data_IF_775456602294
#
_entry.id   IF_775456602294
#
_cell.length_a   1.000
_cell.length_b   1.000
_cell.length_c   1.000
_cell.angle_alpha   90.00
_cell.angle_beta   90.00
_cell.angle_gamma   90.00
#
_symmetry.space_group_name_H-M   'P 1'
#
loop_
_entity.id
_entity.type
_entity.pdbx_description
1 polymer ?
#
# COMPACT_ATOMS: atom_id res chain seq x y z
N UNK A 1 3.11 25.86 -5.27
CA UNK A 1 3.62 24.35 -5.86
C UNK A 1 5.20 24.13 -6.54
N UNK A 2 5.92 23.49 -5.92
CA UNK A 2 7.07 23.42 -7.25
C UNK A 2 6.64 22.83 -7.82
N UNK A 3 7.57 23.10 -8.96
CA UNK A 3 7.83 23.35 -10.79
C UNK A 3 7.77 21.23 -10.70
N UNK A 4 8.87 20.95 -10.04
CA UNK A 4 9.44 19.70 -9.51
C UNK A 4 8.26 18.74 -9.47
N UNK A 5 7.26 18.76 -8.52
CA UNK A 5 6.06 18.27 -8.45
C UNK A 5 5.65 18.05 -9.40
N UNK A 6 5.45 18.98 -10.01
CA UNK A 6 4.33 18.63 -11.10
C UNK A 6 4.93 17.58 -12.84
N UNK A 7 6.19 17.82 -12.82
CA UNK A 7 6.98 17.53 -13.65
C UNK A 7 6.96 16.12 -13.23
N UNK A 8 6.92 15.52 -11.68
CA UNK A 8 6.76 14.13 -11.32
C UNK A 8 5.28 13.19 -12.12
N UNK A 9 4.48 14.44 -11.58
CA UNK A 9 3.02 13.66 -11.96
C UNK A 9 2.84 13.84 -13.31
N UNK A 10 3.48 14.33 -14.46
CA UNK A 10 3.54 14.20 -15.73
C UNK A 10 4.14 13.30 -16.26
N UNK A 11 5.23 12.91 -15.97
CA UNK A 11 5.97 11.71 -15.78
C UNK A 11 5.62 10.26 -15.38
N UNK A 12 5.00 10.54 -14.67
CA UNK A 12 3.73 9.65 -14.22
C UNK A 12 2.91 9.08 -14.80
N UNK A 13 2.02 10.17 -15.14
CA UNK A 13 0.68 9.86 -16.57
C UNK A 13 1.77 9.70 -17.23
N UNK A 14 2.66 9.86 -18.31
CA UNK A 14 3.18 9.20 -19.64
C UNK A 14 3.64 8.07 -18.93
N UNK A 15 3.78 7.43 -18.10
CA UNK A 15 4.31 6.13 -17.78
C UNK A 15 2.82 5.27 -17.62
N UNK A 16 2.00 5.89 -16.77
CA UNK A 16 0.73 5.21 -16.84
C UNK A 16 -0.18 4.81 -18.14
N UNK A 17 0.09 5.69 -19.13
CA UNK A 17 -0.10 5.66 -20.46
C UNK A 17 0.14 4.35 -21.22
N UNK A 18 1.57 4.95 -21.19
CA UNK A 18 2.21 3.52 -21.35
C UNK A 18 2.18 2.28 -21.25
N UNK A 19 1.76 1.77 -20.31
CA UNK A 19 1.14 0.66 -19.62
C UNK A 19 0.02 0.38 -19.27
N UNK A 20 -0.98 1.08 -20.16
CA UNK A 20 -2.23 1.27 -19.61
C UNK A 20 -2.77 -0.53 -19.74
N UNK A 21 -2.35 -1.38 -20.66
CA UNK A 21 -2.93 -2.61 -20.79
C UNK A 21 -2.65 -3.51 -19.41
N UNK A 22 -1.28 -3.62 -18.89
CA UNK A 22 -1.17 -3.91 -17.97
C UNK A 22 -1.42 -3.24 -16.12
N UNK A 23 -2.41 -2.17 -16.27
CA UNK A 23 -3.12 -2.23 -15.33
C UNK A 23 -4.60 -2.66 -15.78
N UNK A 24 -5.21 -2.49 -16.98
CA UNK A 24 -6.24 -2.62 -16.98
C UNK A 24 -5.97 -4.54 -16.95
N UNK A 25 -5.59 -5.37 -17.07
CA UNK A 25 -4.89 -6.88 -16.76
C UNK A 25 -5.25 -6.55 -14.90
N UNK A 26 -4.51 -6.18 -14.39
CA UNK A 26 -4.31 -5.89 -13.32
C UNK A 26 -5.48 -5.76 -12.45
N UNK A 27 -6.34 -4.92 -12.75
CA UNK A 27 -7.31 -4.23 -12.29
C UNK A 27 -8.71 -5.56 -12.57
N UNK A 28 -8.69 -5.67 -14.08
CA UNK A 28 -9.96 -6.95 -14.27
C UNK A 28 -9.70 -8.44 -13.70
N UNK A 29 -8.57 -8.59 -13.56
CA UNK A 29 -8.33 -10.10 -12.52
C UNK A 29 -8.77 -9.61 -11.09
N UNK A 30 -8.49 -8.77 -10.26
CA UNK A 30 -9.26 -8.17 -8.88
C UNK A 30 -10.19 -8.51 -9.32
N UNK A 31 -11.13 -8.17 -10.20
CA UNK A 31 -12.55 -8.02 -10.56
C UNK A 31 -13.02 -9.23 -10.31
N UNK A 32 -12.24 -9.89 -11.69
CA UNK A 32 -12.39 -11.61 -11.88
C UNK A 32 -12.59 -12.30 -10.67
N UNK A 33 -11.53 -12.03 -9.83
CA UNK A 33 -11.40 -12.88 -8.32
C UNK A 33 -12.71 -12.63 -7.42
N UNK A 34 -12.77 -11.13 -7.55
CA UNK A 34 -13.53 -11.08 -6.09
C UNK A 34 -15.39 -11.34 -7.12
N UNK A 35 -15.67 -11.26 -8.05
CA UNK A 35 -17.07 -11.29 -8.92
C UNK A 35 -16.72 -13.23 -8.95
N UNK A 36 -16.01 -14.33 -8.69
CA UNK A 36 -16.06 -15.35 -8.74
C UNK A 36 -15.99 -16.12 -7.23
N UNK A 37 -15.64 -15.01 -6.38
CA UNK A 37 -15.23 -15.32 -4.87
C UNK A 37 -17.08 -15.86 -4.34
N UNK A 38 -16.99 -16.92 -3.70
CA UNK A 38 -18.30 -17.10 -2.94
C UNK A 38 -18.67 -15.88 -2.20
N UNK A 39 -17.93 -15.37 -1.58
CA UNK A 39 -18.26 -14.38 -0.82
C UNK A 39 -17.59 -12.55 -1.36
N UNK A 40 -18.81 -12.17 -1.19
CA UNK A 40 -18.55 -10.52 -1.46
C UNK A 40 -18.49 -9.71 -0.48
N UNK A 41 -17.12 -9.18 -0.01
CA UNK A 41 -16.94 -8.52 0.87
C UNK A 41 -16.84 -6.80 0.42
N UNK A 42 -17.24 -5.94 1.26
CA UNK A 42 -17.58 -4.29 1.19
C UNK A 42 -15.78 -3.62 1.21
N UNK A 43 -15.55 -4.12 2.36
CA UNK A 43 -14.05 -4.07 2.98
C UNK A 43 -12.86 -4.88 3.41
N UNK A 44 -11.95 -4.62 2.90
CA UNK A 44 -10.39 -5.36 3.12
C UNK A 44 -10.36 -5.06 4.80
N UNK A 45 -10.43 -6.01 5.99
CA UNK A 45 -10.20 -5.29 7.05
C UNK A 45 -8.56 -5.52 7.71
N UNK A 46 -8.09 -4.32 7.67
CA UNK A 46 -6.38 -4.50 7.72
C UNK A 46 -6.15 -4.25 9.35
N UNK A 47 -6.05 -5.12 9.98
CA UNK A 47 -4.86 -5.16 11.52
C UNK A 47 -4.72 -3.51 11.61
N UNK A 48 -4.79 -2.70 12.66
CA UNK A 48 -4.01 -1.59 13.05
C UNK A 48 -2.72 -2.14 12.93
N UNK A 49 -2.14 -2.88 13.59
CA UNK A 49 -0.69 -3.11 13.85
C UNK A 49 0.42 -3.02 12.54
N UNK A 50 -0.69 -3.25 11.55
CA UNK A 50 0.35 -3.21 10.48
C UNK A 50 0.75 -1.65 9.75
N UNK A 51 -0.16 -0.96 10.73
CA UNK A 51 0.10 0.96 10.14
C UNK A 51 0.65 1.69 11.42
N UNK A 52 0.59 1.38 12.37
CA UNK A 52 1.40 1.69 13.48
C UNK A 52 2.88 1.00 13.57
N UNK A 53 3.60 1.89 14.66
CA UNK A 53 5.03 1.74 14.74
C UNK A 53 5.04 0.30 15.50
N UNK A 54 6.00 -0.28 15.76
CA UNK A 54 6.14 -1.45 16.93
C UNK A 54 7.01 -1.15 17.93
N UNK A 55 5.78 -1.04 19.08
CA UNK A 55 6.79 -0.88 20.23
C UNK A 55 6.70 -1.78 21.21
N UNK A 56 7.93 -2.46 20.88
CA UNK A 56 8.79 -3.37 21.65
C UNK A 56 10.05 -3.91 20.92
N UNK A 57 11.06 -3.95 21.67
CA UNK A 57 12.62 -3.97 21.01
C UNK A 57 12.78 -5.91 21.04
N UNK A 58 11.88 -6.42 20.23
CA UNK A 58 11.94 -8.37 19.98
C UNK A 58 13.64 -8.69 19.43
N UNK A 59 14.41 -8.75 20.12
CA UNK A 59 15.75 -9.35 19.51
C UNK A 59 15.75 -10.36 19.12
N UNK A 60 15.78 -10.52 17.58
CA UNK A 60 15.74 -12.03 17.29
C UNK A 60 16.94 -12.85 17.64
N UNK A 61 17.31 -14.02 17.81
CA UNK A 61 18.61 -14.77 17.94
C UNK A 61 18.00 -15.64 17.17
N UNK A 62 18.41 -15.17 15.61
CA UNK A 62 18.59 -16.07 14.65
C UNK A 62 20.28 -16.87 14.52
N UNK A 63 20.40 -18.46 14.64
CA UNK A 63 21.73 -18.58 14.71
C UNK A 63 22.31 -18.53 13.83
N UNK A 64 23.62 -18.01 13.95
CA UNK A 64 24.49 -17.78 13.22
C UNK A 64 24.83 -18.57 12.13
N UNK A 65 24.07 -18.79 11.13
CA UNK A 65 25.52 -19.92 9.96
C UNK A 65 26.08 -18.52 8.82
N UNK A 66 27.01 -18.74 8.44
CA UNK A 66 28.21 -17.45 7.99
C UNK A 66 27.35 -16.58 6.68
N UNK A 67 28.16 -15.35 6.60
CA UNK A 67 27.93 -14.13 5.72
C UNK A 67 26.43 -13.58 5.22
N UNK A 68 26.02 -13.07 6.37
CA UNK A 68 24.91 -11.71 6.05
C UNK A 68 25.22 -10.91 7.00
N UNK A 69 25.48 -9.87 6.40
CA UNK A 69 25.57 -8.25 6.94
C UNK A 69 24.57 -8.26 7.73
N UNK A 70 24.98 -7.13 9.45
CA UNK A 70 23.90 -7.12 10.46
C UNK A 70 22.58 -7.27 10.03
N UNK A 71 21.62 -8.80 10.18
CA UNK A 71 20.51 -7.86 9.51
C UNK A 71 19.24 -7.84 11.00
N UNK A 72 19.70 -6.95 11.13
CA UNK A 72 18.42 -6.12 12.13
C UNK A 72 17.07 -5.52 11.26
N UNK A 73 15.39 -6.41 11.23
CA UNK A 73 14.89 -6.23 10.88
C UNK A 73 14.82 -3.98 11.51
N UNK A 74 13.57 -3.63 10.48
CA UNK A 74 13.30 -2.35 11.57
C UNK A 74 12.17 -2.11 11.99
N UNK A 75 12.71 -2.81 13.58
CA UNK A 75 11.85 -3.11 15.12
C UNK A 75 11.29 -1.73 15.26
N UNK A 76 11.91 -0.61 14.72
CA UNK A 76 11.07 0.47 14.71
C UNK A 76 10.31 1.21 14.14
N UNK A 77 9.91 0.39 13.03
CA UNK A 77 9.15 0.66 12.21
C UNK A 77 7.57 0.13 12.18
N UNK A 78 6.67 0.93 11.65
CA UNK A 78 5.40 -0.13 11.58
C UNK A 78 5.88 -0.37 9.82
N UNK A 79 4.66 -1.93 9.96
CA UNK A 79 5.25 -3.21 8.88
C UNK A 79 4.92 -1.89 7.59
N UNK A 80 3.69 -1.54 7.58
CA UNK A 80 3.73 -0.42 6.75
C UNK A 80 4.68 0.19 5.75
N UNK A 81 5.59 0.95 6.56
CA UNK A 81 6.33 2.34 6.49
C UNK A 81 8.19 1.52 5.89
N UNK A 82 8.16 0.36 6.46
CA UNK A 82 9.23 -0.42 6.48
C UNK A 82 8.94 -1.09 4.97
N UNK A 83 8.35 -1.30 3.94
CA UNK A 83 7.63 -1.75 2.91
C UNK A 83 8.23 -0.18 1.59
N UNK A 84 7.98 0.71 2.54
CA UNK A 84 7.87 1.83 1.16
C UNK A 84 9.49 1.86 0.62
N UNK A 85 9.52 1.26 -0.48
CA UNK A 85 10.50 1.97 -2.15
C UNK A 85 10.39 2.36 -3.02
N UNK A 86 11.15 3.06 -3.53
CA UNK A 86 10.90 4.02 -5.01
C UNK A 86 10.88 2.78 -5.77
N UNK A 87 10.56 1.70 -6.04
CA UNK A 87 10.40 1.09 -7.01
C UNK A 87 10.07 -0.59 -6.60
N UNK A 88 9.34 -0.39 -5.03
CA UNK A 88 9.45 -2.02 -5.15
C UNK A 88 7.32 -2.05 -5.26
N UNK A 89 6.97 -3.19 -4.85
CA UNK A 89 5.55 -3.74 -5.14
C UNK A 89 4.99 -4.29 -4.00
N UNK A 90 6.08 -3.82 -2.76
CA UNK A 90 5.53 -5.16 -1.67
C UNK A 90 4.44 -4.90 -1.10
N UNK A 91 3.81 -3.58 -0.64
CA UNK A 91 3.02 -2.64 0.04
C UNK A 91 1.80 -3.70 -0.83
N UNK A 92 1.70 -3.31 -2.58
CA UNK A 92 0.84 -3.83 -3.01
C UNK A 92 0.25 -5.56 -3.13
N UNK A 93 1.35 -5.73 -3.06
CA UNK A 93 1.34 -7.44 -2.94
C UNK A 93 0.87 -7.67 -1.62
N UNK A 94 0.98 -7.47 -1.07
CA UNK A 94 0.72 -7.81 0.82
C UNK A 94 -0.59 -7.52 0.78
N UNK A 95 -1.29 -6.03 0.20
CA UNK A 95 -2.57 -5.77 0.57
C UNK A 95 -3.50 -6.53 -0.45
N UNK A 96 -3.00 -6.90 -1.77
CA UNK A 96 -3.45 -7.85 -3.04
C UNK A 96 -4.18 -9.43 -1.91
N UNK A 97 -2.89 -9.95 -1.39
CA UNK A 97 -3.03 -11.10 -0.97
C UNK A 97 -3.75 -10.57 0.42
N UNK A 98 -3.83 -9.93 1.14
CA UNK A 98 -5.11 -9.50 2.50
C UNK A 98 -6.46 -9.39 1.48
N UNK A 99 -6.59 -9.08 0.03
CA UNK A 99 -7.96 -8.81 -0.34
C UNK A 99 -8.31 -10.19 -0.79
N UNK A 100 -7.17 -10.70 -1.45
CA UNK A 100 -7.11 -12.13 -2.12
C UNK A 100 -8.35 -13.82 -0.66
N UNK A 101 -7.43 -13.31 0.26
CA UNK A 101 -7.78 -14.50 1.52
C UNK A 101 -8.59 -13.55 2.27
N UNK A 102 -9.23 -12.44 1.87
CA UNK A 102 -11.10 -12.36 2.71
C UNK A 102 -11.64 -12.43 1.83
N UNK A 103 -11.60 -11.92 0.66
CA UNK A 103 -12.76 -12.50 -0.65
C UNK A 103 -12.66 -14.13 -0.68
N UNK A 104 -12.14 -15.12 -0.54
CA UNK A 104 -12.54 -16.66 -0.65
C UNK A 104 -12.81 -17.09 1.02
N UNK A 105 -12.15 -16.82 2.16
CA UNK A 105 -12.22 -17.32 3.92
C UNK A 105 -13.52 -16.78 4.51
N UNK A 106 -13.65 -17.38 5.66
CA UNK A 106 -14.43 -16.60 6.75
C UNK A 106 -13.84 -16.04 7.52
N UNK A 107 -14.06 -15.33 8.32
CA UNK A 107 -13.39 -14.85 9.42
C UNK A 107 -12.71 -15.64 10.39
N UNK A 108 -11.29 -15.89 10.69
CA UNK A 108 -11.08 -17.04 11.94
C UNK A 108 -10.30 -17.90 11.13
N UNK A 109 -10.68 -17.94 9.42
CA UNK A 109 -9.79 -18.77 8.84
C UNK A 109 -8.54 -18.71 8.62
N UNK A 110 -7.41 -19.28 8.50
CA UNK A 110 -6.01 -19.68 7.96
C UNK A 110 -6.33 -19.63 6.00
N UNK A 111 -5.90 -18.62 5.95
CA UNK A 111 -6.18 -19.01 4.12
C UNK A 111 -4.88 -19.36 3.26
N UNK A 112 -5.37 -21.03 2.94
CA UNK A 112 -4.13 -21.74 2.29
C UNK A 112 -3.69 -21.55 0.83
N UNK A 113 -2.46 -20.73 0.54
CA UNK A 113 -1.92 -20.44 -0.94
C UNK A 113 -1.91 -21.42 -2.09
N UNK A 114 -3.25 -21.39 -2.91
CA UNK A 114 -2.91 -22.81 -3.86
C UNK A 114 -2.79 -21.47 -5.47
N UNK A 115 -2.50 -20.59 -5.17
CA UNK A 115 -2.57 -19.77 -6.61
C UNK A 115 -1.05 -19.97 -6.98
N UNK A 116 -0.77 -19.89 -8.10
CA UNK A 116 0.29 -20.00 -8.53
C UNK A 116 0.93 -18.55 -9.31
N UNK A 117 2.32 -19.11 -8.98
CA UNK A 117 3.27 -17.23 -9.09
C UNK A 117 2.78 -17.06 -10.65
N UNK A 118 2.91 -18.24 -11.46
CA UNK A 118 2.53 -17.86 -12.75
C UNK A 118 1.37 -18.67 -13.33
N UNK A 119 0.84 -18.03 -14.61
CA UNK A 119 -0.52 -18.82 -15.01
C UNK A 119 0.23 -19.55 -16.04
N UNK A 120 -0.60 -20.62 -15.54
CA UNK A 120 -0.37 -22.32 -16.40
C UNK A 120 -0.98 -22.76 -17.31
N UNK A 121 -2.50 -22.07 -16.98
CA UNK A 121 -3.63 -22.40 -17.90
C UNK A 121 -4.63 -20.92 -18.00
N UNK A 122 -5.58 -21.79 -17.26
CA UNK A 122 -6.78 -21.12 -17.08
C UNK A 122 -6.80 -20.04 -15.44
N UNK A 123 -5.72 -20.60 -14.87
CA UNK A 123 -5.75 -20.21 -13.48
C UNK A 123 -5.28 -18.46 -13.21
N UNK A 124 -6.21 -17.83 -12.65
CA UNK A 124 -5.75 -16.40 -12.48
C UNK A 124 -4.01 -16.94 -11.25
N UNK A 125 -3.49 -16.12 -12.22
CA UNK A 125 -1.74 -16.19 -11.13
C UNK A 125 -1.34 -14.86 -10.63
N UNK A 126 -0.40 -15.13 -9.18
CA UNK A 126 -0.67 -13.79 -8.74
C UNK A 126 0.09 -12.73 -9.80
N UNK A 127 0.93 -13.18 -10.80
CA UNK A 127 1.62 -12.60 -11.62
C UNK A 127 0.27 -11.90 -12.12
N UNK A 128 -1.12 -12.21 -12.31
CA UNK A 128 -1.77 -11.42 -13.21
C UNK A 128 -2.74 -10.30 -12.21
N UNK A 129 -2.42 -10.58 -10.65
CA UNK A 129 -3.32 -9.20 -9.74
C UNK A 129 -2.49 -8.41 -9.84
N UNK A 130 -1.35 -8.29 -10.33
CA UNK A 130 -0.57 -7.21 -10.24
C UNK A 130 0.25 -6.61 -11.59
N UNK A 131 -0.36 -4.93 -11.22
CA UNK A 131 0.50 -4.29 -12.40
C UNK A 131 1.72 -3.54 -12.25
N UNK A 132 2.90 -4.75 -12.92
CA UNK A 132 4.36 -4.68 -13.10
C UNK A 132 4.83 -3.88 -13.87
N UNK A 133 5.63 -2.95 -14.01
CA UNK A 133 6.14 -2.11 -14.76
C UNK A 133 7.48 -2.81 -14.72
N UNK A 134 7.77 -3.17 -16.00
CA UNK A 134 9.24 -4.00 -16.47
C UNK A 134 9.63 -3.81 -17.91
N UNK A 135 10.28 -2.88 -18.13
CA UNK A 135 11.56 -3.08 -19.41
C UNK A 135 12.19 -4.18 -19.63
N UNK A 136 12.09 -5.09 -20.52
CA UNK A 136 12.75 -6.29 -20.62
C UNK A 136 14.20 -5.21 -21.65
N UNK A 137 15.58 -6.11 -21.25
CA UNK A 137 16.93 -6.29 -21.74
C UNK A 137 16.72 -7.31 -22.48
N UNK A 138 16.98 -7.76 -23.74
CA UNK A 138 17.70 -8.66 -23.62
C UNK A 138 18.76 -9.94 -23.18
N UNK A 139 19.13 -10.66 -22.08
CA UNK A 139 18.08 -11.99 -22.97
C UNK A 139 16.63 -12.07 -22.29
N UNK A 140 16.24 -11.28 -21.23
CA UNK A 140 14.94 -11.27 -20.18
C UNK A 140 13.83 -11.15 -20.91
N UNK A 141 12.45 -11.91 -20.46
CA UNK A 141 11.16 -11.46 -21.48
C UNK A 141 10.65 -10.47 -20.06
N UNK A 142 9.75 -9.64 -20.69
CA UNK A 142 9.03 -8.42 -19.89
C UNK A 142 8.38 -9.34 -18.56
N UNK A 143 7.79 -10.65 -19.06
CA UNK A 143 7.27 -11.80 -17.85
C UNK A 143 8.09 -12.25 -16.63
N UNK A 144 9.64 -12.43 -16.91
CA UNK A 144 10.75 -13.04 -16.10
C UNK A 144 11.16 -11.70 -15.33
N UNK A 145 10.73 -10.84 -15.87
CA UNK A 145 11.28 -9.43 -15.01
C UNK A 145 9.83 -8.90 -14.09
N UNK A 146 8.84 -9.19 -14.57
CA UNK A 146 7.42 -8.96 -13.47
C UNK A 146 7.77 -10.16 -12.62
N UNK A 147 7.85 -10.97 -12.61
CA UNK A 147 8.26 -12.76 -12.07
C UNK A 147 9.40 -12.33 -11.31
N UNK A 148 10.61 -11.36 -11.24
CA UNK A 148 11.80 -11.12 -10.48
C UNK A 148 11.34 -10.26 -9.70
N UNK A 149 10.21 -8.91 -9.94
CA UNK A 149 9.62 -8.07 -9.00
C UNK A 149 9.09 -8.58 -8.14
N UNK A 150 8.08 -9.50 -7.92
CA UNK A 150 7.38 -10.06 -7.61
C UNK A 150 7.88 -11.01 -6.63
N UNK A 151 8.95 -11.65 -6.85
CA UNK A 151 9.93 -12.41 -6.04
C UNK A 151 10.54 -11.50 -5.20
N UNK A 152 11.40 -10.22 -5.47
CA UNK A 152 12.23 -9.42 -5.13
C UNK A 152 11.01 -8.87 -3.79
N UNK A 153 9.40 -8.58 -4.00
CA UNK A 153 8.50 -7.76 -3.01
C UNK A 153 8.26 -9.34 -2.15
N UNK A 154 8.45 -10.64 -2.14
CA UNK A 154 8.32 -11.67 -1.24
C UNK A 154 8.90 -11.70 -0.51
N UNK A 155 10.73 -11.39 -0.78
CA UNK A 155 11.74 -11.35 -0.19
C UNK A 155 11.61 -10.38 0.71
N UNK A 156 11.18 -9.25 0.55
CA UNK A 156 10.45 -8.07 1.35
C UNK A 156 9.94 -8.22 2.20
N UNK A 157 8.47 -9.19 1.87
CA UNK A 157 7.76 -9.21 3.00
C UNK A 157 8.27 -10.41 3.92
N UNK A 158 8.90 -11.32 3.22
CA UNK A 158 9.58 -12.09 4.45
C UNK A 158 10.62 -11.69 5.82
N UNK A 159 11.36 -10.51 4.97
CA UNK A 159 12.04 -9.64 6.05
C UNK A 159 11.40 -9.20 7.02
N UNK A 160 10.16 -8.58 6.80
CA UNK A 160 9.05 -7.69 7.45
C UNK A 160 8.21 -8.79 8.49
N UNK A 161 8.29 -10.30 8.16
CA UNK A 161 7.93 -10.79 8.60
C UNK A 161 6.48 -11.26 8.60
N UNK A 162 6.00 -10.61 7.77
CA UNK A 162 4.44 -10.75 6.90
C UNK A 162 4.08 -11.93 6.02
N UNK A 163 5.24 -12.47 5.51
CA UNK A 163 5.07 -14.08 4.72
C UNK A 163 6.35 -14.70 5.25
N UNK A 164 5.65 -16.09 5.00
CA UNK A 164 6.54 -17.18 5.10
C UNK A 164 6.97 -17.56 3.91
N UNK A 165 8.35 -17.73 3.34
CA UNK A 165 8.07 -18.64 2.03
C UNK A 165 8.53 -20.48 2.28
N UNK A 166 8.12 -21.41 1.99
CA UNK A 166 8.31 -22.27 2.82
C UNK A 166 9.22 -23.58 2.37
N UNK A 167 9.39 -22.98 0.90
CA UNK A 167 11.09 -23.58 0.10
C UNK A 167 12.81 -23.46 0.98
N UNK A 168 13.45 -23.81 0.78
CA UNK A 168 14.59 -23.47 1.40
C UNK A 168 15.67 -23.10 0.22
N UNK A 169 16.23 -21.99 0.23
CA UNK A 169 17.33 -21.55 -0.46
C UNK A 169 17.64 -21.19 -2.20
N UNK A 170 17.50 -22.81 -2.28
CA UNK A 170 18.22 -23.29 -3.55
C UNK A 170 16.91 -23.98 -4.58
N UNK A 171 15.77 -23.86 -4.19
CA UNK A 171 14.57 -24.48 -5.21
C UNK A 171 14.32 -23.71 -5.84
N UNK A 172 14.04 -23.68 -7.06
CA UNK A 172 13.47 -22.83 -7.99
C UNK A 172 11.47 -22.40 -7.99
N UNK A 173 11.21 -23.00 -7.15
CA UNK A 173 10.04 -23.07 -6.89
C UNK A 173 9.72 -22.89 -5.50
N UNK A 174 10.24 -22.48 -4.69
CA UNK A 174 10.48 -21.86 -3.24
C UNK A 174 9.50 -20.91 -2.73
N UNK A 175 9.26 -19.85 -3.83
CA UNK A 175 8.21 -18.78 -3.81
C UNK A 175 6.71 -19.48 -4.23
N UNK A 176 6.47 -20.64 -4.60
CA UNK A 176 4.89 -21.24 -4.23
C UNK A 176 4.66 -21.53 -3.12
N UNK A 177 2.79 -21.54 -2.58
CA UNK A 177 2.34 -21.64 -1.57
C UNK A 177 3.23 -21.34 -0.40
N UNK A 178 3.69 -19.50 -0.56
CA UNK A 178 3.80 -19.12 0.62
C UNK A 178 2.67 -18.65 1.31
N UNK A 179 2.98 -18.39 2.52
CA UNK A 179 1.69 -18.28 3.41
C UNK A 179 1.86 -16.80 4.16
N UNK A 180 0.67 -16.68 4.19
CA UNK A 180 0.82 -15.22 5.29
C UNK A 180 0.92 -15.72 6.53
N UNK A 181 1.78 -13.78 6.97
CA UNK A 181 1.64 -13.80 8.41
C UNK A 181 0.54 -13.03 9.35
N UNK A 182 0.72 -12.82 10.43
CA UNK A 182 -0.39 -11.70 11.10
C UNK A 182 0.58 -10.15 10.58
N UNK A 183 -0.46 -9.24 10.29
CA UNK A 183 -0.05 -7.76 9.83
C UNK A 183 0.87 -7.28 10.94
N UNK A 184 1.29 -7.74 12.38
CA UNK A 184 2.13 -6.77 13.10
C UNK A 184 3.48 -7.11 12.45
N UNK A 185 3.67 -8.00 11.84
CA UNK A 185 5.56 -8.63 11.42
C UNK A 185 6.09 -9.14 12.54
N UNK A 186 5.19 -9.28 13.94
CA UNK A 186 5.95 -9.33 15.15
C UNK A 186 6.12 -11.33 15.35
N UNK A 187 6.96 -11.76 15.57
CA UNK A 187 6.88 -13.19 16.20
C UNK A 187 5.72 -13.55 17.64
N UNK A 188 5.92 -14.27 18.29
CA UNK A 188 5.15 -14.49 19.58
C UNK A 188 6.22 -14.58 20.51
N UNK A 189 6.08 -14.34 21.49
CA UNK A 189 7.10 -14.20 22.68
C UNK A 189 7.96 -15.42 22.88
N UNK A 190 7.28 -16.70 22.75
CA UNK A 190 8.20 -17.89 22.28
C UNK A 190 8.86 -18.05 20.75
N UNK A 191 9.07 -16.85 19.84
CA UNK A 191 9.80 -16.34 18.55
C UNK A 191 8.59 -17.59 17.87
N UNK A 192 8.07 -17.70 17.75
CA UNK A 192 7.23 -18.64 17.03
C UNK A 192 6.26 -17.53 15.91
N UNK A 193 6.59 -17.67 14.60
CA UNK A 193 5.50 -17.09 13.87
C UNK A 193 4.07 -17.01 13.49
N UNK A 194 3.27 -15.93 14.24
CA UNK A 194 1.69 -15.87 13.78
C UNK A 194 1.41 -15.97 12.82
N UNK A 195 0.46 -16.82 11.96
CA UNK A 195 -0.59 -17.29 10.67
C UNK A 195 -0.80 -15.94 11.18
N UNK A 196 -1.42 -15.46 9.91
CA UNK A 196 -2.59 -14.95 9.09
C UNK A 196 -3.87 -15.48 9.57
N UNK A 197 -5.14 -15.36 9.96
CA UNK A 197 -6.24 -15.66 9.91
C UNK A 197 -7.16 -14.20 9.00
N UNK A 198 -8.26 -14.10 8.67
CA UNK A 198 -9.38 -13.28 8.43
C UNK A 198 -9.47 -12.80 9.69
N UNK A 199 -9.05 -11.62 10.09
CA UNK A 199 -9.98 -10.79 10.80
C UNK A 199 -11.68 -11.49 11.59
N UNK A 200 -11.37 -11.33 12.72
CA UNK A 200 -12.68 -11.47 12.94
C UNK A 200 -13.68 -9.86 13.56
N UNK A 201 -14.88 -9.83 13.99
CA UNK A 201 -15.16 -8.61 13.46
C UNK A 201 -15.21 -7.81 14.44
N UNK A 202 -14.87 -8.43 15.98
CA UNK A 202 -14.36 -7.56 17.02
C UNK A 202 -12.89 -7.19 17.08
N UNK A 203 -11.60 -7.33 15.92
CA UNK A 203 -10.54 -7.17 15.86
C UNK A 203 -10.71 -6.03 15.45
N UNK A 204 -9.63 -5.21 15.92
CA UNK A 204 -9.11 -3.62 15.89
C UNK A 204 -8.20 -3.41 13.88
N UNK A 205 -9.22 -3.24 13.53
CA UNK A 205 -8.75 -3.22 11.94
C UNK A 205 -9.22 -1.88 11.21
N UNK A 206 -8.14 -1.48 10.15
CA UNK A 206 -8.99 -0.23 9.51
C UNK A 206 -9.29 -0.53 8.47
N UNK A 207 -10.76 -0.12 7.86
CA UNK A 207 -11.73 -0.42 7.17
C UNK A 207 -10.69 -0.01 5.50
N UNK A 208 -10.55 -0.38 5.01
CA UNK A 208 -10.28 -0.45 3.05
C UNK A 208 -10.96 -0.35 2.22
N UNK A 209 -12.25 0.36 2.00
CA UNK A 209 -13.20 -0.25 0.78
C UNK A 209 -12.65 -0.87 -0.44
N UNK A 210 -13.54 -1.81 -0.95
CA UNK A 210 -13.26 -3.07 -1.62
C UNK A 210 -12.94 -2.14 -3.04
N UNK A 211 -13.75 -1.12 -3.54
CA UNK A 211 -13.07 -0.15 -4.63
C UNK A 211 -11.83 0.20 -4.69
N UNK A 212 -10.98 0.39 -3.71
CA UNK A 212 -9.66 0.23 -4.16
C UNK A 212 -8.84 -0.12 -4.65
N UNK A 213 -9.40 -1.68 -4.58
CA UNK A 213 -9.03 -2.63 -5.24
C UNK A 213 -10.05 -2.97 -6.81
N UNK A 214 -10.67 -2.95 -6.86
CA UNK A 214 -11.91 -2.90 -7.77
C UNK A 214 -11.53 -1.54 -9.00
N UNK A 215 -11.31 -0.71 -8.56
CA UNK A 215 -11.31 0.72 -9.26
C UNK A 215 -9.32 0.68 -9.82
N UNK A 216 -8.68 -0.63 -9.33
CA UNK A 216 -7.24 0.02 -9.70
C UNK A 216 -6.44 1.01 -8.82
N UNK A 217 -6.83 1.27 -7.45
CA UNK A 217 -6.18 2.34 -6.63
C UNK A 217 -4.78 1.80 -6.03
N UNK A 218 -5.10 0.19 -5.99
CA UNK A 218 -3.89 -0.34 -5.35
C UNK A 218 -2.59 -0.27 -6.55
N UNK A 219 -2.85 -0.23 -7.78
CA UNK A 219 -1.64 -0.83 -8.45
C UNK A 219 -1.73 0.85 -9.06
N UNK A 220 -2.56 1.80 -9.05
CA UNK A 220 -1.64 3.47 -9.28
C UNK A 220 -1.33 4.36 -8.41
N UNK A 221 -0.92 3.76 -7.31
CA UNK A 221 -0.73 4.19 -6.46
C UNK A 221 0.60 3.97 -6.10
N UNK A 222 1.63 5.12 -5.73
CA UNK A 222 3.28 4.52 -5.45
C UNK A 222 3.00 4.05 -3.44
N UNK A 223 3.40 3.58 -3.19
CA UNK A 223 3.82 2.95 -1.70
C UNK A 223 3.54 4.44 -0.79
N UNK A 224 4.21 5.34 -1.19
CA UNK A 224 4.19 6.10 -0.08
C UNK A 224 2.83 7.23 -0.16
N UNK A 225 1.82 7.07 -1.35
CA UNK A 225 0.73 7.72 -1.22
C UNK A 225 -0.07 6.58 -0.22
N UNK A 226 0.21 4.92 -0.67
CA UNK A 226 -0.75 3.80 -0.19
C UNK A 226 -0.42 4.38 1.36
N UNK A 227 0.66 4.43 1.78
CA UNK A 227 0.50 4.79 2.99
C UNK A 227 0.23 5.51 3.71
N UNK A 228 0.12 6.90 3.05
CA UNK A 228 -0.63 7.98 3.68
C UNK A 228 -1.43 8.33 3.53
N UNK A 229 -1.97 7.75 2.72
CA UNK A 229 -3.90 7.26 2.61
C UNK A 229 -3.78 6.27 3.84
N UNK A 230 -3.38 5.13 4.10
CA UNK A 230 -3.76 4.47 4.98
C UNK A 230 -3.77 4.94 6.68
N UNK A 231 -2.48 5.52 6.78
CA UNK A 231 -2.35 6.83 7.80
C UNK A 231 -3.50 7.94 7.77
N UNK A 232 -4.07 8.78 6.93
CA UNK A 232 -5.37 9.50 7.04
C UNK A 232 -6.44 8.70 7.34
N UNK A 233 -6.55 7.29 6.79
CA UNK A 233 -8.00 6.71 7.21
C UNK A 233 -8.11 6.20 8.82
N UNK A 234 -6.88 5.84 8.91
CA UNK A 234 -6.92 5.58 10.36
C UNK A 234 -7.20 6.40 11.62
N UNK A 235 -6.26 7.94 11.43
CA UNK A 235 -7.06 9.18 11.46
C UNK A 235 -8.36 9.89 11.28
N UNK A 236 -8.74 9.39 10.60
CA UNK A 236 -10.34 9.37 10.09
C UNK A 236 -11.33 8.29 11.18
N UNK A 237 -10.61 7.03 11.08
CA UNK A 237 -11.39 6.38 12.37
C UNK A 237 -11.03 6.83 13.54
N UNK A 238 -10.14 6.76 14.27
CA UNK A 238 -9.65 7.37 15.31
C UNK A 238 -10.56 8.70 15.83
N UNK A 239 -11.32 9.91 14.98
CA UNK A 239 -11.31 10.97 15.23
C UNK A 239 -12.49 11.53 13.76
N UNK A 240 -13.46 10.58 14.36
CA UNK A 240 -14.50 10.56 13.31
C UNK A 240 -15.26 12.21 13.62
N UNK A 241 -15.40 12.50 14.34
CA UNK A 241 -16.47 14.00 14.62
C UNK A 241 -14.97 15.25 14.02
N UNK A 242 -13.97 15.24 14.57
CA UNK A 242 -12.88 15.90 13.87
C UNK A 242 -13.02 15.80 12.71
N UNK A 243 -12.96 15.12 11.56
CA UNK A 243 -12.72 14.75 10.48
C UNK A 243 -14.23 15.17 9.63
N UNK A 244 -15.57 15.12 10.15
CA UNK A 244 -16.51 15.57 9.78
C UNK A 244 -16.68 17.07 10.11
N UNK A 245 -16.14 17.72 11.09
CA UNK A 245 -16.31 19.37 11.75
C UNK A 245 -15.47 19.79 10.85
N UNK A 246 -13.65 19.65 11.45
CA UNK A 246 -13.08 20.73 10.23
C UNK A 246 -11.95 19.89 9.69
N UNK A 247 -12.08 18.55 9.52
CA UNK A 247 -11.13 18.01 8.96
C UNK A 247 -9.67 17.48 9.90
N UNK A 248 -8.90 15.94 9.49
CA UNK A 248 -8.48 15.70 10.52
C UNK A 248 -7.27 16.07 9.87
N UNK A 249 -5.82 16.23 11.30
CA UNK A 249 -4.47 16.64 10.58
C UNK A 249 -3.33 15.63 11.17
N UNK A 250 -2.70 15.62 10.77
CA UNK A 250 -1.71 14.81 11.40
C UNK A 250 -0.28 15.47 11.98
N UNK A 251 -0.11 15.79 13.01
CA UNK A 251 1.15 16.54 13.66
C UNK A 251 2.56 15.92 12.74
N UNK A 252 3.62 16.46 13.04
CA UNK A 252 5.09 16.07 12.95
C UNK A 252 5.34 14.79 13.62
N UNK A 253 5.06 14.98 15.19
CA UNK A 253 5.72 14.14 16.35
C UNK A 253 4.48 12.69 16.23
N UNK A 254 3.19 13.15 16.16
CA UNK A 254 2.28 11.65 15.94
C UNK A 254 2.36 10.78 14.16
N UNK A 255 3.18 11.75 13.21
CA UNK A 255 3.57 10.76 12.40
C UNK A 255 4.80 10.56 12.44
N UNK A 256 5.74 10.54 13.12
CA UNK A 256 6.74 10.22 12.92
C UNK A 256 6.96 9.14 13.96
N UNK A 257 6.55 9.09 15.03
CA UNK A 257 5.88 8.07 16.56
C UNK A 257 5.03 7.18 16.54
N UNK A 258 4.04 7.26 16.14
CA UNK A 258 3.14 6.67 15.82
C UNK A 258 3.00 5.72 14.27
N UNK A 259 3.26 6.63 13.54
CA UNK A 259 3.00 6.01 12.19
C UNK A 259 4.49 5.63 11.23
N UNK A 260 5.33 6.04 11.69
CA UNK A 260 7.14 6.31 11.14
C UNK A 260 7.36 6.78 9.62
N UNK A 261 6.39 7.46 9.43
CA UNK A 261 6.45 8.05 8.31
C UNK A 261 7.30 9.02 8.44
N UNK A 262 7.47 9.31 7.05
CA UNK A 262 8.73 9.97 6.71
C UNK A 262 7.90 11.80 6.12
N UNK A 263 8.85 12.30 6.33
CA UNK A 263 8.00 14.07 5.63
C UNK A 263 7.98 13.88 4.57
N UNK A 264 8.94 13.41 3.81
CA UNK A 264 8.74 12.85 2.46
C UNK A 264 7.95 12.10 2.01
N UNK A 265 7.82 11.08 2.51
CA UNK A 265 6.47 9.94 2.25
C UNK A 265 5.45 10.78 2.34
N UNK A 266 5.41 11.73 3.71
CA UNK A 266 3.78 11.82 3.64
C UNK A 266 3.00 13.30 2.89
N UNK A 267 4.31 14.14 2.07
CA UNK A 267 4.09 15.13 0.90
C UNK A 267 3.43 14.42 -0.25
N UNK A 268 3.08 13.00 -0.27
CA UNK A 268 2.55 12.31 -1.32
C UNK A 268 0.86 12.73 -0.71
N UNK A 269 0.84 13.59 0.42
CA UNK A 269 -1.14 14.13 0.69
C UNK A 269 -1.42 14.94 -0.82
N UNK A 270 -0.10 15.70 -1.02
CA UNK A 270 -0.36 16.39 -2.25
C UNK A 270 -1.05 15.85 -3.69
N UNK A 271 -0.52 15.00 -3.75
CA UNK A 271 -1.02 13.90 -4.84
C UNK A 271 -2.21 13.90 -4.40
N UNK A 272 -2.24 12.63 -3.63
CA UNK A 272 -3.77 12.11 -3.22
C UNK A 272 -5.04 13.26 -3.20
N UNK A 273 -4.57 14.63 -3.12
CA UNK A 273 -5.33 16.01 -2.84
C UNK A 273 -5.78 15.98 -4.62
N UNK A 274 -4.88 15.47 -5.44
CA UNK A 274 -5.42 16.19 -7.04
C UNK A 274 -6.12 14.95 -7.33
N UNK A 275 -5.55 13.48 -7.30
CA UNK A 275 -6.82 12.71 -7.19
C UNK A 275 -8.03 12.60 -6.69
N UNK A 276 -8.44 13.78 -5.69
CA UNK A 276 -9.56 13.76 -5.20
C UNK A 276 -9.84 12.95 -4.11
N UNK A 277 -8.72 12.11 -3.33
CA UNK A 277 -9.04 10.85 -2.91
C UNK A 277 -9.02 11.56 -1.35
N UNK A 278 -8.19 13.12 -1.22
CA UNK A 278 -8.76 13.81 -0.08
C UNK A 278 -8.93 15.13 -0.76
N UNK A 279 -9.36 15.80 0.28
CA UNK A 279 -9.87 17.53 0.07
C UNK A 279 -8.94 18.14 1.31
N UNK A 280 -8.14 18.96 0.89
CA UNK A 280 -7.43 19.79 2.02
C UNK A 280 -8.51 21.44 2.60
N UNK A 281 -8.95 20.75 3.80
CA UNK A 281 -9.84 22.03 4.01
C UNK A 281 -8.84 23.03 4.38
N UNK A 282 -9.36 24.63 3.90
CA UNK A 282 -8.95 25.82 3.61
C UNK A 282 -8.67 26.53 4.93
N UNK A 283 -6.91 27.16 5.05
CA UNK A 283 -7.01 27.20 6.49
C UNK A 283 -6.65 29.08 6.42
N UNK A 284 -7.08 29.85 7.29
CA UNK A 284 -7.54 31.75 6.67
C UNK A 284 -6.40 31.94 6.58
N UNK A 285 -4.90 31.07 7.10
CA UNK A 285 -3.67 31.77 7.97
C UNK A 285 -2.61 31.05 6.53
N UNK A 286 -3.54 30.26 5.40
CA UNK A 286 -2.47 29.86 4.54
C UNK A 286 -2.86 30.17 2.83
N UNK A 287 -1.82 31.04 2.46
CA UNK A 287 -2.11 31.02 1.31
C UNK A 287 -2.54 29.27 0.17
N UNK A 288 -3.74 29.43 -1.58
CA UNK A 288 -3.39 28.04 -1.56
C UNK A 288 -2.84 27.60 -2.33
N UNK A 289 -1.68 28.58 -2.26
CA UNK A 289 0.16 27.99 -2.98
C UNK A 289 0.50 27.46 -1.95
N UNK A 290 0.40 27.00 -0.89
CA UNK A 290 0.42 26.87 0.60
C UNK A 290 1.82 27.88 1.05
N UNK A 291 1.50 28.67 1.18
CA UNK A 291 2.78 29.67 2.00
C UNK A 291 1.64 30.22 3.09
N UNK A 292 2.32 30.64 4.43
CA UNK A 292 1.42 31.07 5.18
C UNK A 292 1.38 32.83 5.05
N UNK A 293 -0.20 33.12 5.55
CA UNK A 293 -0.29 34.65 5.18
C UNK A 293 0.13 35.46 6.37
N UNK A 294 0.49 34.72 7.33
CA UNK A 294 1.00 35.86 8.35
C UNK A 294 1.99 35.03 9.20
N UNK A 295 3.26 35.10 10.33
CA UNK A 295 3.87 34.48 10.91
C UNK A 295 3.17 34.33 12.63
N UNK A 296 1.76 35.38 12.77
CA UNK A 296 1.70 35.75 14.27
C UNK A 296 1.22 34.47 14.56
N UNK A 297 0.67 33.35 14.19
CA UNK A 297 -0.01 32.12 14.72
C UNK A 297 1.08 31.15 14.58
N UNK A 298 0.75 30.07 15.25
CA UNK A 298 1.91 29.09 14.93
C UNK A 298 1.37 28.32 13.99
N UNK A 299 2.28 28.11 13.19
CA UNK A 299 1.99 27.07 11.76
C UNK A 299 1.14 25.90 11.97
N UNK A 300 -0.12 25.65 11.71
CA UNK A 300 -1.31 24.64 11.76
C UNK A 300 -0.74 23.44 10.22
N UNK A 301 -0.98 22.24 10.77
CA UNK A 301 -0.54 21.55 9.98
C UNK A 301 -1.99 21.51 8.82
N UNK A 302 -1.85 21.06 7.97
CA UNK A 302 -2.74 21.09 6.83
C UNK A 302 -3.91 19.84 7.46
N UNK A 303 -5.35 20.33 7.45
CA UNK A 303 -6.51 19.34 7.65
C UNK A 303 -6.82 19.05 6.36
N UNK A 304 -7.43 17.59 6.63
CA UNK A 304 -7.82 17.06 5.17
C UNK A 304 -9.28 16.42 5.83
N UNK A 305 -9.57 15.90 4.52
CA UNK A 305 -11.38 15.23 4.43
C UNK A 305 -10.95 14.00 3.45
N UNK A 306 -11.36 13.19 3.60
CA UNK A 306 -11.25 11.89 2.74
C UNK A 306 -12.56 12.11 2.14
N UNK A 307 -12.41 12.31 0.78
CA UNK A 307 -13.78 12.01 -0.06
C UNK A 307 -14.65 10.73 -0.17
N UNK A 308 -15.80 11.05 0.12
CA UNK A 308 -16.78 9.87 0.31
C UNK A 308 -16.82 9.70 -1.26
N UNK A 309 -16.90 8.56 -1.85
CA UNK A 309 -16.84 7.93 -3.03
C UNK A 309 -16.10 7.94 -3.90
N UNK A 310 -14.97 8.70 -3.38
CA UNK A 310 -13.83 9.07 -4.67
C UNK A 310 -13.04 7.46 -5.20
N UNK A 311 -13.34 6.47 -4.41
CA UNK A 311 -12.97 5.43 -4.75
C UNK A 311 -13.44 4.56 -5.77
N UNK A 312 -14.39 5.17 -5.89
CA UNK A 312 -15.33 4.38 -7.07
C UNK A 312 -15.68 4.92 -8.36
N UNK A 313 -14.29 5.88 -8.30
CA UNK A 313 -14.02 6.13 -9.85
C UNK A 313 -12.55 5.44 -10.50
N UNK A 314 -12.10 5.10 -11.76
CA UNK A 314 -11.94 4.78 -12.36
C UNK A 314 -10.31 5.13 -11.78
N UNK A 315 -9.05 4.51 -11.34
CA UNK A 315 -8.32 4.84 -10.29
C UNK A 315 -7.12 5.31 -12.06
N UNK A 316 -7.18 4.74 -12.89
CA UNK A 316 -6.30 4.94 -14.27
C UNK A 316 -6.77 6.38 -15.11
N UNK A 317 -7.80 6.57 -15.29
CA UNK A 317 -8.32 7.33 -15.56
C UNK A 317 -8.16 8.61 -14.77
N UNK A 318 -8.46 8.62 -13.67
CA UNK A 318 -8.43 10.03 -12.59
C UNK A 318 -6.46 10.16 -12.41
N UNK A 319 -5.62 9.25 -12.47
CA UNK A 319 -4.33 9.03 -12.56
C UNK A 319 -3.63 9.77 -13.52
N UNK A 320 -3.79 9.03 -15.24
CA UNK A 320 -3.11 9.49 -15.90
C UNK A 320 -3.87 10.36 -16.80
N UNK A 321 -5.38 11.58 -16.18
CA UNK A 321 -5.37 12.63 -16.72
C UNK A 321 -5.52 13.57 -16.23
N UNK A 322 -4.70 13.53 -15.32
CA UNK A 322 -4.13 14.93 -14.32
C UNK A 322 -2.92 15.55 -14.79
N UNK A 323 -2.41 15.00 -16.36
CA UNK A 323 -1.62 15.32 -17.24
C UNK A 323 -2.29 16.44 -18.32
N UNK A 324 -3.41 16.61 -18.23
CA UNK A 324 -4.41 17.28 -18.81
C UNK A 324 -5.47 18.54 -18.06
N UNK A 325 -5.08 18.76 -16.77
CA UNK A 325 -5.67 19.63 -15.96
C UNK A 325 -4.59 20.75 -15.79
N UNK A 326 -3.16 20.72 -16.08
CA UNK A 326 -2.33 21.45 -15.57
C UNK A 326 -1.81 22.53 -16.71
N UNK A 327 -2.64 23.19 -17.19
CA UNK A 327 -2.31 24.51 -18.02
C UNK A 327 -4.00 25.20 -17.99
N UNK A 328 -3.93 26.26 -16.75
CA UNK A 328 -5.03 27.54 -16.99
C UNK A 328 -3.61 28.59 -16.74
N UNK A 329 -3.24 29.30 -17.73
CA UNK A 329 -3.41 30.33 -19.07
C UNK A 329 -3.42 31.33 -18.38
N UNK A 330 -2.33 32.31 -17.98
CA UNK A 330 -2.26 33.28 -17.85
C UNK A 330 -3.35 34.52 -19.19
N UNK A 331 -3.97 35.03 -17.81
CA UNK A 331 -4.90 36.33 -18.24
C UNK A 331 -4.47 37.47 -16.98
#
# INVERSE_FOLDING_TARGET
MSTESAQRLETRAKKLKANAKIYAHARNSCKNLYYRSRRHIWEVHIRRAFILARYEPFRLSLDKSDSIEEFSPSWDRSPLTSLISSRGIAIQLFLICLFEAQSRCQPGVEPKNNRPLQPKTDEVAWLDLLATHASAKAPATPRDNRLRQIKKALLHLERELLVEIPGGKHTNDRFQGFRLLNESGMPTQSNSLVRYSVPLDQEDTLKLPIDFFLMGWVHVLSPAEIATYLMLLDLKEQHKEAHDSHGIFSPSHIRVERYTLSRDSYESHQSLAKYGLIKKVPNANRYDNGKVSSFRSPLQSHHFKISKGALSRDAFKITSGISQQAIPGEE
#
